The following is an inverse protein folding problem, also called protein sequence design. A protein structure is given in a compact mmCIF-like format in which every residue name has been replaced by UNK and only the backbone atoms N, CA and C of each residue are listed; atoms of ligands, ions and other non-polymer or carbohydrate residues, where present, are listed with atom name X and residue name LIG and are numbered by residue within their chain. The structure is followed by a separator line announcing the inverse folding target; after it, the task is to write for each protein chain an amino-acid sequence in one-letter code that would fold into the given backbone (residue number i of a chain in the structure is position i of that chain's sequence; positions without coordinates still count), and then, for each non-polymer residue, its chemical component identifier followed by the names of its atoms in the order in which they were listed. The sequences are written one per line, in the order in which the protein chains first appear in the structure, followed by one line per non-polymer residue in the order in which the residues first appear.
data_IF_701971249757
#
_entry.id   IF_701971249757
#
_cell.length_a   1.000
_cell.length_b   1.000
_cell.length_c   1.000
_cell.angle_alpha   90.00
_cell.angle_beta   90.00
_cell.angle_gamma   90.00
#
_symmetry.space_group_name_H-M   'P 1'
#
loop_
_entity.id
_entity.type
_entity.pdbx_description
1 polymer ?
#
# COMPACT_ATOMS: atom_id res chain seq x y z
N UNK A 1 15.51 -0.19 -2.20
CA UNK A 1 16.80 0.31 -2.15
C UNK A 1 17.08 -0.91 -1.12
N UNK A 2 16.47 -0.93 -0.09
CA UNK A 2 16.25 -1.70 0.97
C UNK A 2 17.19 -3.50 0.90
N UNK A 3 16.00 -3.88 -0.57
CA UNK A 3 16.56 -5.30 -0.86
C UNK A 3 17.54 -5.31 -1.43
N UNK A 4 18.06 -5.04 -2.11
CA UNK A 4 19.17 -4.68 -3.13
C UNK A 4 20.49 -3.71 -2.58
N UNK A 5 21.47 -4.04 -1.49
CA UNK A 5 22.17 -3.79 -0.89
C UNK A 5 21.96 -2.13 -0.19
N UNK A 6 20.94 -1.34 0.24
CA UNK A 6 20.73 -0.35 0.62
C UNK A 6 21.16 0.84 0.12
N UNK A 7 22.16 1.50 0.36
CA UNK A 7 23.08 2.80 -0.10
C UNK A 7 23.96 2.52 -1.35
N UNK A 8 24.34 1.17 -1.04
CA UNK A 8 25.64 0.78 -2.81
C UNK A 8 24.47 0.73 -3.93
N UNK A 9 22.91 0.19 -3.40
CA UNK A 9 22.25 0.76 -4.80
C UNK A 9 21.84 2.35 -5.28
N UNK A 10 22.46 2.95 -4.62
CA UNK A 10 22.33 4.33 -4.97
C UNK A 10 23.39 4.79 -6.46
N UNK A 11 24.40 4.21 -5.98
CA UNK A 11 25.43 4.04 -7.47
C UNK A 11 25.12 4.12 -8.69
N UNK A 12 24.74 2.79 -8.78
CA UNK A 12 24.20 2.07 -10.02
C UNK A 12 22.85 3.01 -10.67
N UNK A 13 21.94 3.30 -9.53
CA UNK A 13 20.70 4.46 -9.59
C UNK A 13 21.27 5.16 -10.29
N UNK A 14 22.35 5.90 -10.17
CA UNK A 14 22.96 7.58 -10.78
C UNK A 14 23.12 7.20 -11.87
N UNK A 15 23.95 6.35 -12.14
CA UNK A 15 24.75 6.04 -12.93
C UNK A 15 23.70 5.56 -14.67
N UNK A 16 22.81 4.69 -13.96
CA UNK A 16 21.67 4.11 -15.26
C UNK A 16 20.91 5.87 -15.20
N UNK A 17 20.77 6.41 -14.11
CA UNK A 17 20.20 8.03 -14.63
C UNK A 17 20.95 8.78 -15.53
N UNK A 18 21.73 8.73 -15.41
CA UNK A 18 23.08 9.42 -16.30
C UNK A 18 23.04 9.37 -17.65
N UNK A 19 23.14 8.18 -17.64
CA UNK A 19 23.46 7.12 -19.04
C UNK A 19 22.54 7.02 -19.69
N UNK A 20 20.99 6.45 -19.13
CA UNK A 20 20.23 6.10 -20.05
C UNK A 20 18.37 7.22 -19.78
N UNK A 21 18.64 7.52 -18.51
CA UNK A 21 16.98 8.42 -18.36
C UNK A 21 17.39 9.37 -18.93
N UNK A 22 18.41 10.61 -18.51
CA UNK A 22 18.40 11.56 -19.20
C UNK A 22 18.81 11.51 -20.71
N UNK A 23 19.28 11.10 -20.84
CA UNK A 23 19.19 10.81 -22.74
C UNK A 23 18.20 10.43 -23.50
N UNK A 24 17.02 9.71 -22.76
CA UNK A 24 15.40 9.50 -23.34
C UNK A 24 14.58 10.45 -22.83
N UNK A 25 14.71 10.82 -21.31
CA UNK A 25 13.90 12.07 -21.57
C UNK A 25 14.42 13.18 -22.76
N UNK A 26 15.53 13.72 -22.71
CA UNK A 26 16.08 15.05 -23.72
C UNK A 26 15.74 14.04 -25.26
N UNK A 27 15.59 13.15 -25.53
CA UNK A 27 15.06 12.83 -26.76
C UNK A 27 13.55 13.14 -26.60
N UNK A 28 12.74 12.38 -25.86
CA UNK A 28 11.39 12.69 -26.05
C UNK A 28 11.30 13.85 -26.34
N UNK A 29 11.33 14.86 -25.50
CA UNK A 29 11.17 16.12 -25.09
C UNK A 29 11.67 16.78 -26.69
N UNK A 30 12.81 16.75 -27.39
CA UNK A 30 13.04 17.26 -28.36
C UNK A 30 12.20 16.92 -29.06
N UNK A 31 11.55 15.63 -29.28
CA UNK A 31 11.13 15.05 -30.59
C UNK A 31 9.48 15.48 -30.77
N UNK A 32 9.12 15.32 -28.86
CA UNK A 32 7.78 16.15 -28.81
C UNK A 32 7.65 17.74 -29.53
N UNK A 33 8.28 18.55 -29.13
CA UNK A 33 9.10 19.94 -29.09
C UNK A 33 9.02 20.05 -30.65
N UNK A 34 10.16 19.10 -31.42
CA UNK A 34 9.78 19.64 -32.92
C UNK A 34 8.80 18.87 -34.05
N UNK A 35 7.79 17.76 -33.25
CA UNK A 35 6.64 17.49 -33.52
C UNK A 35 5.60 18.48 -33.76
N UNK A 36 5.63 19.49 -32.32
CA UNK A 36 4.61 19.73 -31.38
C UNK A 36 3.09 19.17 -32.20
N UNK A 37 2.98 17.75 -32.04
CA UNK A 37 1.72 17.39 -32.67
C UNK A 37 1.60 16.26 -31.30
N UNK A 38 0.47 15.85 -30.93
CA UNK A 38 -0.20 14.41 -30.27
C UNK A 38 0.45 13.24 -30.47
N UNK A 39 0.86 11.99 -29.51
CA UNK A 39 1.67 11.13 -28.91
C UNK A 39 1.45 10.46 -30.67
N UNK A 40 -0.22 10.18 -30.31
CA UNK A 40 -0.74 9.69 -32.25
C UNK A 40 -0.25 10.09 -33.21
N UNK A 41 -0.32 11.46 -33.24
CA UNK A 41 -0.23 12.15 -34.93
C UNK A 41 1.25 12.18 -35.06
N UNK A 42 2.18 12.53 -34.04
CA UNK A 42 3.74 12.28 -34.40
C UNK A 42 3.79 11.06 -35.57
N UNK A 43 3.39 10.20 -35.36
CA UNK A 43 4.08 9.37 -36.34
C UNK A 43 3.95 9.43 -37.67
N UNK A 44 3.27 10.49 -38.07
CA UNK A 44 3.26 10.77 -39.84
C UNK A 44 4.57 10.35 -40.20
N UNK A 45 5.91 11.20 -39.26
CA UNK A 45 7.13 10.59 -39.90
C UNK A 45 7.29 9.43 -40.44
N UNK A 46 7.58 8.52 -40.11
CA UNK A 46 7.25 7.04 -40.33
C UNK A 46 6.08 5.95 -40.22
N UNK A 47 5.53 5.66 -41.00
CA UNK A 47 4.35 5.46 -40.62
C UNK A 47 4.55 3.74 -40.51
N UNK A 48 5.46 3.11 -40.64
CA UNK A 48 5.53 2.15 -39.70
C UNK A 48 5.57 1.99 -38.28
N UNK A 49 6.07 2.57 -37.60
CA UNK A 49 5.63 3.01 -35.88
C UNK A 49 4.18 3.66 -35.58
N UNK A 50 3.58 3.96 -36.24
CA UNK A 50 2.34 4.13 -36.03
C UNK A 50 1.51 3.55 -34.86
N UNK A 51 2.05 2.16 -34.53
CA UNK A 51 1.59 1.25 -33.61
C UNK A 51 2.06 1.89 -32.40
N UNK A 52 3.03 2.30 -32.64
CA UNK A 52 3.79 3.04 -31.15
C UNK A 52 2.71 3.96 -30.27
N UNK A 53 2.77 5.11 -31.73
CA UNK A 53 1.83 6.19 -30.61
C UNK A 53 0.32 5.46 -30.16
N UNK A 54 -0.25 4.27 -30.74
CA UNK A 54 -1.61 3.79 -30.35
C UNK A 54 -1.22 3.05 -28.80
N UNK A 55 -0.08 2.27 -28.65
CA UNK A 55 0.41 1.75 -27.66
C UNK A 55 0.42 2.42 -26.44
N UNK A 56 1.25 3.69 -26.71
CA UNK A 56 1.27 4.55 -25.77
C UNK A 56 0.29 5.20 -25.06
N UNK A 57 -1.27 5.58 -26.13
CA UNK A 57 -2.03 5.85 -25.70
C UNK A 57 -2.77 4.86 -24.88
N UNK A 58 -2.94 3.53 -25.21
CA UNK A 58 -3.67 2.45 -24.52
C UNK A 58 -2.79 2.40 -22.38
N UNK A 59 -1.38 2.41 -22.93
CA UNK A 59 -0.48 2.35 -21.25
C UNK A 59 -1.11 3.43 -20.59
N UNK A 60 -1.10 4.57 -21.34
CA UNK A 60 -1.47 5.66 -20.64
C UNK A 60 -2.70 5.58 -19.82
N UNK A 61 -3.79 5.15 -20.86
CA UNK A 61 -5.27 5.03 -20.13
C UNK A 61 -5.16 3.78 -19.81
N UNK A 62 -4.20 2.64 -19.38
CA UNK A 62 -4.27 1.49 -18.01
C UNK A 62 -3.72 2.54 -17.23
N UNK A 63 -2.89 3.53 -16.47
CA UNK A 63 -2.16 3.91 -15.75
C UNK A 63 -3.09 4.95 -15.14
N UNK A 64 -3.79 5.82 -15.92
CA UNK A 64 -5.22 6.76 -15.49
C UNK A 64 -6.24 5.74 -14.88
N UNK A 65 -6.27 4.65 -15.42
CA UNK A 65 -7.78 4.05 -14.28
C UNK A 65 -7.08 3.26 -13.08
N UNK A 66 -5.49 2.65 -13.09
CA UNK A 66 -5.19 2.71 -11.58
C UNK A 66 -4.90 3.59 -10.81
N UNK A 67 -4.31 4.62 -11.50
CA UNK A 67 -3.67 5.84 -10.54
C UNK A 67 -5.26 6.96 -9.94
N UNK A 68 -6.30 6.64 -10.91
CA UNK A 68 -7.73 6.96 -9.98
C UNK A 68 -7.86 6.64 -8.98
N UNK A 69 -7.78 5.23 -8.63
CA UNK A 69 -8.14 4.10 -8.17
C UNK A 69 -7.67 4.12 -7.00
N UNK A 70 -5.99 5.04 -6.97
CA UNK A 70 -5.42 4.94 -5.73
C UNK A 70 -5.83 6.47 -4.98
N UNK A 71 -5.93 7.34 -5.79
CA UNK A 71 -6.74 8.86 -5.33
C UNK A 71 -7.92 8.73 -4.64
N UNK A 72 -8.79 7.75 -5.50
CA UNK A 72 -9.85 7.57 -4.33
C UNK A 72 -9.80 6.61 -3.26
N UNK A 73 -8.80 6.06 -2.93
CA UNK A 73 -8.33 5.19 -1.51
C UNK A 73 -7.98 6.13 -0.81
N UNK A 74 -6.92 6.75 -1.02
CA UNK A 74 -6.73 8.00 -0.24
C UNK A 74 -7.33 9.17 0.16
N UNK A 75 -8.81 9.41 -1.00
CA UNK A 75 -9.78 10.52 -0.28
C UNK A 75 -10.53 9.77 0.45
N UNK A 76 -10.43 8.52 0.74
CA UNK A 76 -11.61 7.63 1.10
C UNK A 76 -11.10 7.84 2.80
N UNK A 77 -9.37 7.29 2.74
CA UNK A 77 -8.75 7.35 4.19
C UNK A 77 -8.94 8.99 4.99
N UNK A 78 -8.87 10.13 3.53
CA UNK A 78 -8.69 11.55 4.36
C UNK A 78 -10.25 11.71 5.14
N UNK A 79 -11.20 11.84 4.14
CA UNK A 79 -11.97 11.45 5.07
C UNK A 79 -12.68 10.55 6.32
N UNK A 80 -12.11 9.65 6.52
CA UNK A 80 -12.13 8.63 7.56
C UNK A 80 -11.12 9.30 8.82
N UNK A 81 -10.56 9.38 8.19
CA UNK A 81 -9.05 10.49 9.12
C UNK A 81 -9.28 11.38 10.23
N UNK A 82 -10.83 12.20 9.73
CA UNK A 82 -11.83 13.10 10.80
C UNK A 82 -12.26 12.73 11.64
N UNK A 83 -12.21 11.60 12.22
CA UNK A 83 -12.83 10.50 13.23
C UNK A 83 -12.32 9.93 14.42
N UNK A 84 -12.55 10.76 15.53
CA UNK A 84 -12.16 10.03 16.94
C UNK A 84 -13.31 9.19 17.48
N UNK A 85 -12.53 8.01 17.74
CA UNK A 85 -11.43 7.47 17.47
C UNK A 85 -11.07 6.89 16.12
N UNK A 86 -10.08 6.90 15.67
CA UNK A 86 -9.83 6.27 14.00
C UNK A 86 -10.06 4.92 14.14
N UNK A 87 -10.62 4.58 13.19
CA UNK A 87 -11.43 2.99 12.88
C UNK A 87 -10.50 2.07 12.64
N UNK A 88 -8.77 2.06 12.54
CA UNK A 88 -7.97 1.34 12.64
C UNK A 88 -6.54 1.42 13.71
N UNK A 89 -7.41 1.92 15.15
CA UNK A 89 -6.45 2.12 15.70
C UNK A 89 -7.15 0.69 16.94
N UNK A 90 -8.25 0.14 16.96
CA UNK A 90 -8.73 -0.58 17.56
C UNK A 90 -9.30 -2.15 16.40
N UNK A 91 -9.74 -3.12 17.61
CA UNK A 91 -9.91 -4.30 17.05
C UNK A 91 -11.09 -4.59 17.47
N UNK A 92 -11.62 -3.22 18.51
CA UNK A 92 -13.54 -3.96 18.29
C UNK A 92 -14.44 -3.24 17.30
N UNK A 93 -14.42 -3.54 16.28
CA UNK A 93 -14.87 -3.82 15.10
C UNK A 93 -16.03 -5.06 14.61
N UNK A 94 -16.93 -4.20 13.43
CA UNK A 94 -17.97 -5.81 12.94
C UNK A 94 -17.27 -6.54 11.73
N UNK A 95 -16.24 -5.75 11.60
CA UNK A 95 -15.43 -6.01 10.28
C UNK A 95 -14.13 -6.80 10.97
N UNK A 96 -13.97 -7.11 12.12
CA UNK A 96 -12.63 -7.74 12.19
C UNK A 96 -12.43 -9.19 13.23
N UNK A 97 -11.73 -9.77 12.10
CA UNK A 97 -11.77 -10.94 13.04
C UNK A 97 -10.98 -11.62 14.55
N UNK A 98 -11.60 -12.77 14.86
CA UNK A 98 -11.18 -13.19 16.11
C UNK A 98 -9.24 -12.99 16.32
N UNK A 99 -8.27 -12.83 15.11
CA UNK A 99 -7.09 -12.80 14.99
C UNK A 99 -7.13 -11.63 15.02
N UNK A 100 -7.46 -10.58 15.29
CA UNK A 100 -6.58 -9.27 15.13
C UNK A 100 -6.22 -8.96 16.59
N UNK A 101 -4.95 -8.07 16.52
CA UNK A 101 -4.29 -7.61 17.56
C UNK A 101 -4.11 -5.79 17.65
N UNK A 102 -4.21 -5.43 18.46
CA UNK A 102 -3.82 -3.94 18.88
C UNK A 102 -2.43 -4.02 19.38
N UNK A 103 -1.46 -2.44 19.39
CA UNK A 103 -1.02 -2.59 20.02
C UNK A 103 -0.76 -2.35 21.63
N UNK A 104 0.26 -3.47 22.41
CA UNK A 104 -0.34 -3.31 23.99
C UNK A 104 0.79 -1.85 24.35
N UNK A 105 -0.06 -1.00 24.45
CA UNK A 105 0.00 0.20 25.75
C UNK A 105 0.27 -0.39 26.93
N UNK A 106 1.79 -1.00 27.37
CA UNK A 106 1.85 -1.33 28.61
C UNK A 106 1.53 -0.51 29.50
N UNK A 107 0.20 -0.59 30.23
CA UNK A 107 -0.46 0.24 31.31
C UNK A 107 0.00 -0.88 32.50
N UNK A 108 1.11 -0.10 33.60
CA UNK A 108 1.38 -0.75 34.58
C UNK A 108 0.10 -0.44 34.86
N UNK A 109 -1.05 -1.30 35.44
CA UNK A 109 -2.44 -1.52 36.60
C UNK A 109 -2.16 -3.04 37.16
N UNK A 110 -2.49 -3.00 38.04
CA UNK A 110 -2.22 -4.23 38.95
C UNK A 110 -3.53 -5.28 38.36
N UNK A 111 -4.32 -5.46 37.39
CA UNK A 111 -4.78 -6.53 36.83
C UNK A 111 -3.92 -7.76 36.50
N UNK A 112 -4.57 -9.06 36.24
CA UNK A 112 -3.57 -9.97 35.65
C UNK A 112 -3.74 -9.74 34.28
N UNK A 113 -2.59 -9.15 33.81
CA UNK A 113 -1.96 -9.60 32.84
C UNK A 113 -1.60 -10.49 31.97
N UNK A 114 -2.25 -10.55 30.80
CA UNK A 114 -1.63 -12.00 29.95
C UNK A 114 -0.17 -11.78 29.60
N UNK A 115 0.47 -13.29 30.50
CA UNK A 115 1.41 -13.04 30.51
C UNK A 115 2.67 -12.98 29.29
N UNK A 116 1.66 -12.35 28.06
CA UNK A 116 2.45 -12.42 26.60
C UNK A 116 3.45 -11.23 25.99
N UNK A 117 4.25 -10.59 27.07
CA UNK A 117 5.45 -10.02 26.37
C UNK A 117 6.41 -10.11 27.09
N UNK A 118 7.13 -11.23 27.34
CA UNK A 118 8.13 -11.48 27.81
C UNK A 118 9.09 -11.22 26.67
N UNK A 119 9.85 -10.10 26.51
CA UNK A 119 11.32 -9.72 25.83
C UNK A 119 12.07 -10.76 26.11
N UNK A 120 12.46 -11.58 25.23
CA UNK A 120 13.34 -12.58 25.27
C UNK A 120 14.70 -11.86 24.79
N UNK A 121 15.58 -11.04 25.96
CA UNK A 121 16.49 -10.97 25.77
C UNK A 121 17.72 -11.72 25.46
N UNK A 122 17.92 -12.38 24.02
CA UNK A 122 19.46 -13.19 23.57
C UNK A 122 20.45 -12.05 23.36
N UNK A 123 21.44 -12.60 24.55
CA UNK A 123 23.02 -11.77 24.26
C UNK A 123 23.81 -12.10 23.12
N UNK A 124 23.20 -12.46 22.33
CA UNK A 124 24.40 -13.06 21.36
C UNK A 124 24.18 -12.48 19.83
N UNK A 125 22.94 -12.51 19.42
CA UNK A 125 22.51 -11.34 18.55
C UNK A 125 22.10 -10.18 18.16
N UNK A 126 22.53 -9.37 17.95
CA UNK A 126 22.32 -7.86 17.85
C UNK A 126 21.09 -7.81 16.52
N UNK A 127 20.10 -8.35 16.74
CA UNK A 127 19.42 -8.02 15.72
C UNK A 127 17.80 -8.80 16.91
N UNK A 128 16.70 -7.48 17.20
CA UNK A 128 15.55 -7.58 17.72
C UNK A 128 14.55 -8.09 16.59
N UNK A 129 14.99 -9.26 16.53
CA UNK A 129 13.57 -10.20 15.68
C UNK A 129 12.32 -9.93 16.59
N UNK A 130 11.40 -9.68 16.50
CA UNK A 130 9.59 -9.50 16.94
C UNK A 130 8.96 -10.26 16.06
N UNK A 131 8.89 -11.13 16.77
CA UNK A 131 8.25 -12.93 16.60
C UNK A 131 7.87 -12.89 17.72
N UNK A 132 5.88 -12.93 17.34
CA UNK A 132 4.87 -12.59 18.35
C UNK A 132 4.94 -14.41 18.49
N UNK A 133 5.40 -14.96 19.84
CA UNK A 133 4.87 -16.44 19.57
C UNK A 133 4.08 -16.30 21.14
N UNK A 134 2.58 -16.67 20.90
CA UNK A 134 1.91 -17.09 22.06
C UNK A 134 2.07 -18.16 23.07
N UNK A 135 2.73 -18.02 24.31
CA UNK A 135 3.02 -18.92 24.81
C UNK A 135 2.10 -18.61 26.33
N UNK A 136 1.30 -20.01 25.62
CA UNK A 136 0.35 -19.90 26.91
C UNK A 136 1.31 -20.87 28.02
N UNK A 137 1.68 -20.19 29.24
CA UNK A 137 2.58 -20.65 30.66
C UNK A 137 1.67 -20.75 30.97
N UNK A 138 1.04 -21.81 32.18
CA UNK A 138 0.45 -22.74 32.90
C UNK A 138 1.35 -22.95 34.29
N UNK A 139 1.25 -21.72 34.87
CA UNK A 139 2.65 -21.38 36.24
C UNK A 139 1.91 -22.61 37.51
N UNK A 140 2.28 -23.94 37.83
CA UNK A 140 2.01 -24.73 39.09
C UNK A 140 2.89 -23.89 40.07
N UNK A 141 2.84 -24.18 40.85
CA UNK A 141 3.51 -23.85 41.81
C UNK A 141 4.61 -24.76 42.48
N UNK A 142 5.20 -24.92 41.87
CA UNK A 142 6.73 -25.85 41.19
C UNK A 142 7.45 -25.61 40.36
N UNK A 143 8.22 -24.63 39.85
CA UNK A 143 8.41 -23.73 38.43
C UNK A 143 9.01 -24.63 37.45
N UNK A 144 8.20 -25.42 36.83
CA UNK A 144 8.75 -25.85 36.15
C UNK A 144 7.70 -25.32 34.34
N UNK A 145 8.16 -24.58 33.42
CA UNK A 145 7.61 -24.17 32.46
C UNK A 145 6.81 -25.39 31.25
N UNK A 146 5.95 -25.82 31.68
CA UNK A 146 5.82 -26.79 30.15
C UNK A 146 4.94 -26.16 29.05
N UNK A 147 5.80 -25.67 27.78
CA UNK A 147 4.56 -25.42 27.01
C UNK A 147 4.08 -26.08 26.31
N UNK A 148 2.74 -25.96 25.81
CA UNK A 148 2.03 -26.45 24.41
C UNK A 148 2.57 -25.71 23.77
N UNK A 149 2.67 -25.78 22.40
CA UNK A 149 2.91 -25.31 21.10
C UNK A 149 0.69 -25.48 20.33
N UNK A 150 0.22 -24.73 20.87
CA UNK A 150 -1.01 -24.22 20.02
C UNK A 150 -0.10 -24.41 18.76
N UNK A 151 -1.30 -24.71 17.48
CA UNK A 151 -1.73 -23.94 16.59
C UNK A 151 -1.50 -22.53 16.05
N UNK A 152 -0.31 -21.61 16.12
CA UNK A 152 -0.41 -20.20 15.89
C UNK A 152 -1.69 -20.06 15.23
N UNK A 153 -3.03 -19.16 15.62
CA UNK A 153 -3.59 -18.04 14.71
C UNK A 153 -2.53 -17.01 14.54
N UNK A 154 -2.49 -16.82 13.00
CA UNK A 154 -1.60 -15.79 12.12
C UNK A 154 -2.45 -14.23 12.68
N UNK A 155 -1.67 -13.80 13.73
CA UNK A 155 -2.46 -12.72 14.44
C UNK A 155 -2.13 -11.59 13.10
N UNK A 156 -3.20 -11.10 13.18
CA UNK A 156 -2.93 -9.98 12.12
C UNK A 156 -3.70 -8.65 12.54
N UNK A 157 -2.79 -7.39 12.07
CA UNK A 157 -2.77 -5.56 12.56
C UNK A 157 -4.09 -5.05 12.17
N UNK A 158 -4.94 -4.72 13.02
CA UNK A 158 -6.02 -3.57 13.30
C UNK A 158 -6.00 -3.04 12.01
N UNK A 159 -5.26 -2.09 11.35
CA UNK A 159 -4.90 -1.51 9.83
C UNK A 159 -4.95 -2.60 8.84
N UNK A 160 -4.44 -3.63 8.77
CA UNK A 160 -4.32 -4.46 7.59
C UNK A 160 -5.87 -5.17 7.82
N UNK A 161 -6.68 -5.42 8.55
CA UNK A 161 -8.35 -5.79 8.72
C UNK A 161 -9.16 -4.79 8.26
N UNK A 162 -8.89 -3.67 8.67
CA UNK A 162 -9.52 -2.45 8.05
C UNK A 162 -8.92 -2.51 6.68
N UNK A 163 -8.13 -2.29 6.00
CA UNK A 163 -7.89 -2.63 4.47
C UNK A 163 -8.45 -3.45 4.06
N UNK A 164 -8.84 -4.67 4.38
CA UNK A 164 -8.62 -5.95 3.48
C UNK A 164 -10.20 -5.90 3.85
N UNK A 165 -10.97 -5.82 4.79
CA UNK A 165 -12.22 -6.14 5.22
C UNK A 165 -13.24 -4.86 4.81
N UNK A 166 -12.46 -3.90 5.71
CA UNK A 166 -13.55 -2.39 5.33
C UNK A 166 -13.17 -1.70 4.24
N UNK A 167 -12.29 -1.63 3.90
CA UNK A 167 -11.75 -0.63 2.63
C UNK A 167 -12.21 -1.19 1.12
N UNK A 168 -11.42 -2.47 1.15
CA UNK A 168 -11.88 -3.10 -0.49
C UNK A 168 -12.47 -4.28 -0.61
N UNK A 169 -13.43 -4.86 0.83
CA UNK A 169 -14.30 -5.91 1.23
C UNK A 169 -13.58 -7.30 0.19
N UNK A 170 -12.07 -7.20 0.41
CA UNK A 170 -11.78 -8.34 -0.68
C UNK A 170 -12.79 -9.97 -0.18
N UNK A 171 -13.11 -10.48 -1.51
CA UNK A 171 -13.31 -11.54 -2.18
C UNK A 171 -12.63 -12.67 -1.50
N UNK A 172 -12.75 -13.87 -1.57
CA UNK A 172 -11.75 -14.99 -1.38
C UNK A 172 -11.33 -16.00 -2.22
N UNK A 173 -11.93 -15.30 -3.71
CA UNK A 173 -11.02 -15.75 -4.97
C UNK A 173 -12.02 -14.96 -6.49
N UNK A 174 -10.98 -14.74 -7.44
CA UNK A 174 -11.14 -14.45 -8.29
C UNK A 174 -12.25 -14.27 -9.03
N UNK A 175 -13.06 -15.54 -8.77
CA UNK A 175 -14.22 -16.36 -9.35
C UNK A 175 -15.97 -15.69 -8.59
N UNK A 176 -15.25 -14.74 -7.14
CA UNK A 176 -16.62 -13.99 -6.55
C UNK A 176 -16.13 -12.70 -6.65
N UNK A 177 -16.58 -11.86 -7.30
CA UNK A 177 -16.41 -10.59 -7.76
C UNK A 177 -17.04 -9.88 -6.40
N UNK A 178 -17.61 -10.21 -5.90
CA UNK A 178 -18.16 -9.89 -4.70
C UNK A 178 -19.04 -8.24 -4.74
N UNK A 179 -19.64 -7.92 -3.33
CA UNK A 179 -20.20 -6.60 -3.78
C UNK A 179 -19.62 -5.09 -4.39
N UNK A 180 -20.44 -4.34 -4.56
CA UNK A 180 -20.11 -2.91 -4.93
C UNK A 180 -19.77 -1.77 -3.25
N UNK A 181 -18.37 -1.67 -2.99
CA UNK A 181 -18.41 -0.57 -1.98
C UNK A 181 -18.50 0.71 -2.63
N UNK A 182 -20.35 1.03 -2.28
CA UNK A 182 -20.80 2.50 -2.42
C UNK A 182 -19.45 3.49 -2.02
N UNK A 183 -19.14 3.75 -0.96
CA UNK A 183 -18.18 4.77 -0.57
C UNK A 183 -17.08 4.60 -1.58
N UNK A 184 -16.42 3.66 -1.47
CA UNK A 184 -15.21 3.90 -3.11
C UNK A 184 -15.48 4.07 -3.93
N UNK A 185 -16.62 3.75 -4.40
CA UNK A 185 -17.69 4.45 -5.67
C UNK A 185 -17.81 5.70 -5.81
N UNK A 186 -18.23 6.36 -4.82
CA UNK A 186 -18.05 7.55 -4.59
C UNK A 186 -16.97 8.66 -4.89
N UNK A 187 -15.80 7.78 -3.85
CA UNK A 187 -14.65 8.44 -4.06
C UNK A 187 -14.38 8.50 -4.95
N UNK A 188 -14.73 7.31 -6.18
CA UNK A 188 -13.34 6.77 -7.36
C UNK A 188 -14.36 8.11 -8.51
N UNK A 189 -15.92 8.16 -8.18
CA UNK A 189 -16.46 9.47 -9.06
C UNK A 189 -15.22 11.05 -8.51
N UNK A 190 -15.67 10.76 -7.54
CA UNK A 190 -14.94 12.55 -6.93
C UNK A 190 -13.86 12.43 -7.64
N UNK A 191 -12.57 11.29 -7.53
CA UNK A 191 -11.17 11.24 -8.14
C UNK A 191 -10.85 12.08 -9.55
N UNK A 192 -12.21 11.32 -10.25
CA UNK A 192 -12.23 11.78 -11.92
C UNK A 192 -13.14 13.12 -12.48
N UNK A 193 -13.31 13.69 -11.41
CA UNK A 193 -14.18 14.81 -11.15
C UNK A 193 -12.99 16.07 -10.99
N UNK A 194 -12.13 15.59 -9.88
CA UNK A 194 -10.98 16.45 -9.61
C UNK A 194 -10.12 15.89 -10.47
N UNK A 195 -9.97 15.15 -11.02
CA UNK A 195 -8.86 15.13 -12.52
C UNK A 195 -9.31 16.34 -13.44
N UNK A 196 -10.94 15.94 -13.90
CA UNK A 196 -11.16 16.62 -14.93
C UNK A 196 -11.38 18.25 -14.70
N UNK A 197 -12.02 18.58 -13.15
CA UNK A 197 -11.26 19.64 -12.99
C UNK A 197 -10.03 20.30 -13.24
N UNK A 198 -9.25 19.90 -13.21
CA UNK A 198 -7.39 19.92 -13.00
C UNK A 198 -7.30 20.64 -14.67
N UNK A 199 -8.01 19.60 -15.28
CA UNK A 199 -7.88 19.46 -17.20
C UNK A 199 -8.63 20.62 -17.77
N UNK A 200 -9.65 20.87 -17.56
CA UNK A 200 -10.69 21.66 -17.98
C UNK A 200 -9.66 22.98 -18.18
N UNK A 201 -9.07 23.72 -17.38
CA UNK A 201 -8.16 24.56 -18.04
C UNK A 201 -7.29 24.81 -18.89
N UNK A 202 -6.86 23.15 -19.09
CA UNK A 202 -5.95 23.14 -20.05
C UNK A 202 -4.59 23.87 -19.57
N UNK A 203 -3.84 23.84 -20.06
CA UNK A 203 -2.28 24.02 -20.11
C UNK A 203 -1.75 25.57 -20.19
N UNK A 204 -2.98 26.31 -20.21
CA UNK A 204 -2.95 27.61 -19.84
C UNK A 204 -3.22 27.82 -18.19
N UNK A 205 -3.45 27.56 -17.38
CA UNK A 205 -3.62 27.66 -16.17
C UNK A 205 -2.49 26.51 -14.86
N UNK A 206 -1.56 25.93 -16.13
CA UNK A 206 -0.44 25.93 -15.00
C UNK A 206 0.76 26.66 -15.55
#
# INVERSE_FOLDING_TARGET
AYDNGGGAFLIVYFLMLILAAVPVMFLELSFGQFSSLGCISCWKISPLFKGVGVAMAVVSGYFCLYYNLIIAWTIRYMVVSFQNPLPWVGCNHTWNTPDCYERISLSQGNGSVPSDYLMTYDPENETSVLDSYDLFVNRTGNGTLNGTSAPEPRSVRATEEFWKYRVLNVSEGLEDIGSIQWPLLLCFAAAWLLVLFCIIKGVKSS
#
